data_IF_387292839286
#
_entry.id   IF_387292839286
#
_cell.length_a   1.000
_cell.length_b   1.000
_cell.length_c   1.000
_cell.angle_alpha   90.00
_cell.angle_beta   90.00
_cell.angle_gamma   90.00
#
_symmetry.space_group_name_H-M   'P 1'
#
loop_
_entity.id
_entity.type
_entity.pdbx_description
1 polymer ?
#
# COMPACT_ATOMS: atom_id res chain seq x y z
N UNK A 1 20.25 22.52 0.66
CA UNK A 1 20.31 21.50 1.52
C UNK A 1 19.74 20.40 0.35
N UNK A 2 21.00 19.44 -0.04
CA UNK A 2 20.58 18.05 -0.64
C UNK A 2 19.75 17.33 -0.24
N UNK A 3 18.97 16.31 -1.04
CA UNK A 3 17.85 15.31 -0.69
C UNK A 3 18.96 14.17 0.60
N UNK A 4 20.22 14.46 0.71
CA UNK A 4 21.09 13.84 1.91
C UNK A 4 21.02 14.52 2.66
N UNK A 5 20.82 15.58 3.08
CA UNK A 5 20.42 15.71 4.61
C UNK A 5 18.87 15.56 5.57
N UNK A 6 17.96 15.59 4.31
CA UNK A 6 16.86 14.85 4.60
C UNK A 6 17.12 13.67 4.93
N UNK A 7 17.73 13.06 4.32
CA UNK A 7 17.92 11.24 4.43
C UNK A 7 18.64 11.07 5.70
N UNK A 8 19.33 12.13 6.23
CA UNK A 8 19.90 12.20 7.45
C UNK A 8 19.64 12.19 8.65
N UNK A 9 18.75 13.19 8.53
CA UNK A 9 18.18 13.27 9.57
C UNK A 9 16.61 12.56 10.02
N UNK A 10 16.49 11.65 9.06
CA UNK A 10 15.96 10.85 8.86
C UNK A 10 16.21 9.24 9.57
N UNK A 11 17.48 9.47 8.76
CA UNK A 11 18.21 8.10 9.98
C UNK A 11 18.19 8.27 11.24
N UNK A 12 19.03 9.60 11.44
CA UNK A 12 18.98 9.60 12.58
C UNK A 12 18.07 9.39 13.83
N UNK A 13 16.84 9.94 13.60
CA UNK A 13 15.64 9.83 13.83
C UNK A 13 15.51 8.27 14.01
N UNK A 14 15.26 7.71 13.14
CA UNK A 14 15.15 6.23 13.44
C UNK A 14 16.38 5.38 13.76
N UNK A 15 17.32 5.65 14.63
CA UNK A 15 18.51 5.25 15.33
C UNK A 15 18.14 6.08 16.55
N UNK A 16 17.09 6.90 16.77
CA UNK A 16 16.72 7.28 18.44
C UNK A 16 16.92 8.32 18.36
N UNK A 17 18.07 8.97 17.44
CA UNK A 17 18.26 10.32 18.00
C UNK A 17 18.11 11.43 17.00
N UNK A 18 16.80 11.81 18.20
CA UNK A 18 15.94 13.00 17.52
C UNK A 18 17.03 14.23 17.66
N UNK A 19 17.70 14.45 18.67
CA UNK A 19 17.84 15.96 18.94
C UNK A 19 19.18 16.53 17.64
N UNK A 20 19.92 15.12 17.22
CA UNK A 20 20.74 15.20 15.59
C UNK A 20 19.68 15.55 14.24
N UNK A 21 18.82 15.02 14.66
CA UNK A 21 17.70 14.70 12.91
C UNK A 21 16.96 16.26 13.49
N UNK A 22 16.66 17.04 14.56
CA UNK A 22 15.79 17.81 14.42
C UNK A 22 17.39 19.17 14.61
N UNK A 23 18.32 19.23 14.13
CA UNK A 23 19.78 19.64 14.85
C UNK A 23 19.52 20.20 12.57
N UNK A 24 19.86 19.09 12.27
CA UNK A 24 19.95 19.07 10.75
C UNK A 24 18.99 19.78 10.00
N UNK A 25 17.91 19.17 10.38
CA UNK A 25 16.72 19.67 9.90
C UNK A 25 16.57 21.73 10.18
N UNK A 26 17.08 22.07 11.28
CA UNK A 26 16.98 22.97 11.98
C UNK A 26 18.23 24.61 11.09
N UNK A 27 19.06 23.67 10.68
CA UNK A 27 20.54 24.43 10.06
C UNK A 27 20.10 23.72 8.19
N UNK A 28 18.84 22.87 7.57
CA UNK A 28 18.82 23.01 6.51
C UNK A 28 17.72 24.60 6.20
N UNK A 29 16.76 24.22 6.87
CA UNK A 29 16.12 25.37 7.61
C UNK A 29 16.25 26.89 6.84
N UNK A 30 17.15 27.48 8.14
CA UNK A 30 18.39 28.49 8.00
C UNK A 30 18.91 28.64 6.54
N UNK A 31 19.53 27.79 6.07
CA UNK A 31 19.92 27.74 4.83
C UNK A 31 19.35 28.03 3.77
N UNK A 32 17.80 27.66 3.81
CA UNK A 32 17.20 26.94 2.18
C UNK A 32 16.49 28.59 2.12
N UNK A 33 16.32 28.82 0.65
CA UNK A 33 15.12 30.16 0.32
C UNK A 33 14.07 30.24 1.04
N UNK A 34 13.75 31.49 1.14
CA UNK A 34 11.81 31.11 1.87
C UNK A 34 10.58 29.91 1.16
N UNK A 35 11.22 30.07 -0.26
CA UNK A 35 10.15 28.98 -1.00
C UNK A 35 10.56 27.65 -0.69
N UNK A 36 11.26 27.07 -0.32
CA UNK A 36 11.80 25.96 0.27
C UNK A 36 11.77 25.38 2.06
N UNK A 37 11.20 26.73 2.68
CA UNK A 37 11.40 26.09 4.06
C UNK A 37 10.13 25.50 4.34
N UNK A 38 8.93 25.45 3.63
CA UNK A 38 7.76 24.60 3.72
C UNK A 38 8.35 23.28 3.64
N UNK A 39 9.11 22.77 2.98
CA UNK A 39 9.41 21.38 2.76
C UNK A 39 10.21 20.77 3.58
N UNK A 40 11.01 21.37 4.66
CA UNK A 40 11.72 20.88 5.59
C UNK A 40 11.00 20.89 6.82
N UNK A 41 9.95 21.81 6.83
CA UNK A 41 8.99 21.75 8.11
C UNK A 41 8.10 20.73 8.13
N UNK A 42 7.70 20.16 6.86
CA UNK A 42 6.99 18.82 6.54
C UNK A 42 7.56 18.23 6.71
N UNK A 43 8.77 18.04 5.91
CA UNK A 43 9.41 16.33 6.47
C UNK A 43 9.78 16.60 8.32
N UNK A 44 10.29 17.67 8.95
CA UNK A 44 10.43 17.69 10.29
C UNK A 44 8.91 16.92 10.95
N UNK A 45 7.59 17.41 10.35
CA UNK A 45 6.83 16.94 10.75
C UNK A 45 6.17 15.37 10.60
N UNK A 46 6.77 15.27 9.21
CA UNK A 46 7.17 13.55 8.74
C UNK A 46 7.27 13.14 10.09
N UNK A 47 9.11 13.59 10.47
CA UNK A 47 10.13 12.61 11.35
C UNK A 47 9.39 12.40 12.82
N UNK A 48 8.80 13.87 13.43
CA UNK A 48 8.12 13.74 14.56
C UNK A 48 6.72 13.26 14.41
N UNK A 49 5.98 12.92 13.68
CA UNK A 49 4.66 11.86 13.03
C UNK A 49 5.31 10.52 14.05
N UNK A 50 6.26 10.56 12.82
CA UNK A 50 6.99 8.65 13.05
C UNK A 50 7.80 7.87 14.61
N UNK A 51 8.67 9.26 15.08
CA UNK A 51 9.91 9.19 15.99
C UNK A 51 9.90 10.28 16.87
N UNK A 52 8.55 11.25 16.72
CA UNK A 52 8.85 12.02 18.11
C UNK A 52 8.26 12.44 18.59
N UNK A 53 7.34 13.51 19.36
CA UNK A 53 6.47 14.12 20.07
C UNK A 53 5.10 14.44 19.73
N UNK A 54 3.62 13.90 19.65
CA UNK A 54 2.62 14.39 19.21
C UNK A 54 2.39 16.04 19.07
N UNK A 55 2.74 16.97 20.25
CA UNK A 55 2.33 18.08 20.90
C UNK A 55 3.09 18.84 19.77
N UNK A 56 4.08 18.17 18.58
CA UNK A 56 5.11 19.25 18.22
C UNK A 56 4.46 18.87 16.90
N UNK A 57 4.10 17.88 16.61
CA UNK A 57 3.45 17.81 15.25
C UNK A 57 2.10 18.56 14.60
N UNK A 58 1.33 19.10 15.70
CA UNK A 58 0.45 19.50 15.36
C UNK A 58 0.41 21.18 14.81
N UNK A 59 1.55 21.73 15.54
CA UNK A 59 2.13 23.34 15.81
C UNK A 59 3.32 23.04 14.55
N UNK A 60 4.14 22.38 13.95
CA UNK A 60 4.87 22.47 12.81
C UNK A 60 3.69 22.49 11.40
N UNK A 61 2.90 21.50 11.61
CA UNK A 61 2.02 21.04 10.48
C UNK A 61 1.20 22.36 10.37
N UNK A 62 0.56 22.90 11.28
CA UNK A 62 -0.06 24.01 10.88
C UNK A 62 0.92 25.32 10.59
N UNK A 63 1.85 25.43 11.15
CA UNK A 63 2.63 26.60 10.80
C UNK A 63 3.27 26.36 9.39
N UNK A 64 3.37 24.65 8.63
CA UNK A 64 3.28 24.28 7.77
C UNK A 64 3.19 24.92 6.37
N UNK A 65 1.39 24.78 6.90
CA UNK A 65 0.58 25.14 6.04
C UNK A 65 0.46 26.55 5.72
N UNK A 66 0.21 27.45 6.85
CA UNK A 66 0.52 29.06 6.76
C UNK A 66 1.77 29.32 5.53
N UNK A 67 2.82 28.71 5.20
CA UNK A 67 4.07 28.74 4.64
C UNK A 67 4.37 28.16 3.12
N UNK A 68 2.96 27.84 2.93
CA UNK A 68 2.95 26.60 2.10
C UNK A 68 2.50 27.38 0.87
N UNK A 69 3.13 27.49 -0.54
CA UNK A 69 2.64 27.88 -1.51
C UNK A 69 1.24 27.12 -2.11
N UNK A 70 0.53 27.58 -2.60
CA UNK A 70 -1.27 27.26 -2.83
C UNK A 70 -1.18 26.24 -3.95
N UNK A 71 0.19 25.59 -4.58
CA UNK A 71 0.37 24.39 -5.53
C UNK A 71 0.95 23.23 -4.55
N UNK A 72 1.28 23.30 -3.33
CA UNK A 72 1.80 22.41 -2.54
C UNK A 72 0.77 22.00 -0.96
N UNK A 73 -0.41 23.28 -1.13
CA UNK A 73 -0.64 22.93 0.20
C UNK A 73 -1.76 21.67 0.37
N UNK A 74 -2.04 20.99 -1.18
CA UNK A 74 -2.63 19.21 -0.60
C UNK A 74 -2.24 18.60 -0.25
N UNK A 75 -0.93 18.52 -0.41
CA UNK A 75 0.37 18.07 0.14
C UNK A 75 0.68 17.71 1.43
N UNK A 76 0.57 19.02 2.20
CA UNK A 76 0.26 19.38 3.68
C UNK A 76 -0.88 19.11 4.46
N UNK A 77 -2.17 19.50 3.88
CA UNK A 77 -3.54 19.35 4.34
C UNK A 77 -3.59 17.94 4.48
N UNK A 78 -3.20 16.93 3.48
CA UNK A 78 -2.84 15.34 3.57
C UNK A 78 -2.41 15.11 5.06
N UNK A 79 -1.40 15.31 4.74
CA UNK A 79 -0.33 14.65 6.14
C UNK A 79 -0.94 15.34 7.34
N UNK A 80 -1.64 16.53 8.00
CA UNK A 80 -2.65 16.96 8.25
C UNK A 80 -3.60 15.77 8.82
N UNK A 81 -4.34 15.55 7.82
CA UNK A 81 -5.81 14.74 7.64
C UNK A 81 -5.42 13.40 8.14
N UNK A 82 -3.95 12.51 8.15
CA UNK A 82 -3.20 11.72 8.22
C UNK A 82 -2.93 11.66 9.67
N UNK A 83 -2.50 12.88 10.31
CA UNK A 83 -2.27 12.98 11.63
C UNK A 83 -3.30 13.09 12.68
N UNK A 84 -4.37 13.67 12.27
CA UNK A 84 -5.83 13.80 12.73
C UNK A 84 -6.49 12.02 13.18
N UNK A 85 -6.12 11.49 11.82
CA UNK A 85 -6.59 10.31 11.42
C UNK A 85 -6.00 9.47 13.13
N UNK A 86 -4.74 9.10 12.98
CA UNK A 86 -4.24 8.82 14.03
C UNK A 86 -4.29 9.00 15.56
N UNK A 87 -4.25 9.84 15.52
CA UNK A 87 -4.83 10.55 17.01
C UNK A 87 -6.14 10.14 17.77
N UNK A 88 -6.84 9.92 16.41
CA UNK A 88 -7.98 9.52 16.59
C UNK A 88 -9.17 10.84 16.53
N UNK A 89 -8.85 11.79 16.34
CA UNK A 89 -9.55 12.77 16.12
C UNK A 89 -10.27 12.85 14.80
N UNK A 90 -11.26 11.96 14.92
CA UNK A 90 -12.06 11.82 13.53
C UNK A 90 -12.74 12.83 12.75
N UNK A 91 -13.09 14.17 14.03
CA UNK A 91 -13.90 15.08 13.89
C UNK A 91 -12.97 16.38 12.79
N UNK A 92 -12.00 16.52 13.10
CA UNK A 92 -11.04 17.35 12.54
C UNK A 92 -10.32 16.64 11.12
N UNK A 93 -9.63 15.08 11.41
CA UNK A 93 -9.94 14.42 10.23
C UNK A 93 -11.03 14.48 8.75
N UNK A 94 -11.93 13.67 9.24
CA UNK A 94 -13.15 13.96 8.07
C UNK A 94 -13.30 15.90 7.98
N UNK A 95 -12.98 17.26 8.98
CA UNK A 95 -13.24 18.40 7.92
C UNK A 95 -12.25 18.76 6.85
N UNK A 96 -11.26 18.12 7.03
CA UNK A 96 -10.37 18.44 6.25
C UNK A 96 -10.33 17.27 5.04
N UNK A 97 -10.66 16.07 4.93
CA UNK A 97 -11.28 15.30 3.73
C UNK A 97 -12.54 16.13 2.96
N UNK A 98 -13.50 16.57 3.86
CA UNK A 98 -14.24 17.18 2.86
C UNK A 98 -14.03 18.40 2.54
N UNK A 99 -13.02 18.78 2.64
CA UNK A 99 -12.62 20.35 1.82
C UNK A 99 -11.97 19.47 0.75
N UNK A 100 -11.12 18.47 0.91
CA UNK A 100 -10.72 18.07 -0.10
C UNK A 100 -11.53 17.65 -1.95
N UNK A 101 -12.65 17.62 -1.30
CA UNK A 101 -13.56 17.94 -2.59
C UNK A 101 -14.32 18.67 -2.56
N UNK A 102 -13.89 19.70 -2.72
CA UNK A 102 -14.33 20.85 -3.16
C UNK A 102 -13.33 21.93 -3.88
N UNK A 103 -12.01 21.78 -3.36
CA UNK A 103 -10.60 22.96 -3.40
C UNK A 103 -10.05 22.25 -4.32
N UNK A 104 -9.47 20.78 -4.28
CA UNK A 104 -8.37 20.22 -4.83
C UNK A 104 -8.64 19.22 -5.99
N UNK A 105 -9.49 19.46 -6.96
CA UNK A 105 -9.72 18.03 -7.37
C UNK A 105 -8.57 18.10 -8.51
N UNK A 106 -8.00 18.89 -9.15
CA UNK A 106 -6.33 18.70 -10.12
C UNK A 106 -5.65 17.92 -9.44
N UNK A 107 -5.47 17.59 -8.16
CA UNK A 107 -4.74 16.10 -7.62
C UNK A 107 -5.41 15.07 -7.63
N UNK A 108 -4.64 14.18 -8.08
CA UNK A 108 -5.45 12.56 -8.07
C UNK A 108 -5.00 12.66 -6.63
N UNK A 109 -3.99 12.56 -5.71
CA UNK A 109 -3.39 12.24 -4.43
C UNK A 109 -4.48 12.09 -3.46
N UNK A 110 -5.43 13.31 -3.54
CA UNK A 110 -6.21 13.94 -2.77
C UNK A 110 -7.79 12.45 -2.80
N UNK A 111 -7.80 12.01 -3.93
CA UNK A 111 -8.77 10.82 -4.64
C UNK A 111 -8.28 9.59 -3.49
N UNK A 112 -7.37 9.20 -4.21
CA UNK A 112 -6.59 7.91 -3.60
C UNK A 112 -6.23 7.97 -1.79
N UNK A 113 -5.69 9.18 -1.56
CA UNK A 113 -5.90 9.30 0.26
C UNK A 113 -7.58 9.49 0.93
N UNK A 114 -8.18 9.90 0.23
CA UNK A 114 -9.81 9.34 0.83
C UNK A 114 -10.16 8.50 1.03
N UNK A 115 -10.06 8.29 -0.35
CA UNK A 115 -10.65 6.58 -0.18
C UNK A 115 -10.11 5.54 0.55
N UNK A 116 -8.81 5.73 0.58
CA UNK A 116 -8.16 4.82 1.67
C UNK A 116 -8.51 5.40 3.09
N UNK A 117 -9.03 6.44 3.42
CA UNK A 117 -9.32 6.65 4.68
C UNK A 117 -10.65 6.19 4.81
N UNK A 118 -11.65 6.24 3.89
CA UNK A 118 -13.00 5.55 3.76
C UNK A 118 -13.16 4.66 3.75
N UNK A 119 -12.03 3.17 3.23
CA UNK A 119 -11.62 1.79 3.49
C UNK A 119 -11.15 2.07 4.99
N UNK A 120 -10.19 2.86 5.67
CA UNK A 120 -10.12 2.49 7.06
C UNK A 120 -11.03 2.17 7.67
N UNK A 121 -11.91 3.19 7.30
CA UNK A 121 -13.77 3.04 8.24
C UNK A 121 -14.22 2.20 8.28
N UNK A 122 -13.96 1.52 7.63
CA UNK A 122 -15.41 0.01 6.41
C UNK A 122 -15.98 0.75 5.76
N UNK A 123 -15.86 2.18 5.21
CA UNK A 123 -16.96 2.31 4.00
C UNK A 123 -16.38 2.33 2.79
N UNK A 124 -16.49 0.82 2.38
CA UNK A 124 -16.27 0.54 0.80
C UNK A 124 -16.85 1.30 -0.19
N UNK A 125 -18.43 1.45 0.03
CA UNK A 125 -19.55 1.90 -1.07
C UNK A 125 -18.56 3.25 -1.38
N UNK A 126 -19.03 3.76 -0.15
CA UNK A 126 -17.90 5.52 -0.14
C UNK A 126 -16.68 5.65 -0.96
N UNK A 127 -15.92 4.58 -1.01
CA UNK A 127 -14.31 4.70 -1.31
C UNK A 127 -14.52 4.16 -2.72
N UNK A 128 -15.81 3.28 -3.53
CA UNK A 128 -15.66 2.69 -4.60
C UNK A 128 -15.91 4.18 -5.19
N UNK A 129 -17.63 4.62 -4.94
CA UNK A 129 -17.47 6.06 -5.54
C UNK A 129 -16.54 7.42 -5.79
N UNK A 130 -15.82 7.41 -4.40
CA UNK A 130 -14.84 8.29 -4.61
C UNK A 130 -14.00 8.27 -5.87
N UNK A 131 -13.35 6.76 -5.91
CA UNK A 131 -12.64 6.56 -6.71
C UNK A 131 -12.76 6.36 -8.24
N UNK A 132 -13.90 5.80 -8.19
CA UNK A 132 -14.92 6.50 -9.68
C UNK A 132 -14.66 8.10 -9.92
N UNK A 133 -15.20 9.08 -9.58
CA UNK A 133 -15.21 10.47 -9.46
C UNK A 133 -13.05 10.82 -9.96
N UNK A 134 -12.63 10.23 -9.06
CA UNK A 134 -10.91 10.31 -9.24
C UNK A 134 -10.36 9.57 -10.83
N UNK A 135 -11.02 8.72 -11.38
CA UNK A 135 -10.95 7.79 -12.10
C UNK A 135 -11.51 8.66 -13.43
N UNK A 136 -12.34 9.58 -13.09
CA UNK A 136 -13.54 10.20 -14.31
C UNK A 136 -12.26 11.58 -14.84
N UNK A 137 -12.05 12.39 -13.74
CA UNK A 137 -11.02 13.47 -13.59
C UNK A 137 -9.18 12.94 -14.23
N UNK A 138 -8.96 11.89 -13.71
CA UNK A 138 -7.42 11.35 -13.88
C UNK A 138 -7.11 10.26 -14.35
N UNK A 139 -7.78 10.18 -15.40
CA UNK A 139 -8.12 8.54 -16.09
C UNK A 139 -6.92 7.60 -16.60
N UNK A 140 -5.58 8.28 -16.37
CA UNK A 140 -4.34 7.93 -16.40
C UNK A 140 -3.65 7.29 -15.57
N UNK A 141 -4.51 8.05 -14.41
CA UNK A 141 -3.81 7.48 -12.53
C UNK A 141 -3.98 5.74 -12.69
N UNK A 142 -2.62 5.54 -12.46
CA UNK A 142 -2.64 3.50 -12.32
C UNK A 142 -3.21 2.89 -11.15
N UNK A 143 -2.33 3.81 -9.90
CA UNK A 143 -2.90 3.75 -8.28
C UNK A 143 -4.53 4.09 -8.19
N UNK A 144 -5.34 4.74 -8.92
CA UNK A 144 -6.46 4.57 -8.94
C UNK A 144 -7.49 3.59 -9.38
N UNK A 145 -6.88 3.51 -10.28
CA UNK A 145 -7.39 1.97 -11.03
C UNK A 145 -6.85 0.85 -10.74
N UNK A 146 -6.11 0.66 -9.91
CA UNK A 146 -5.32 -0.28 -9.16
C UNK A 146 -6.33 -0.30 -7.58
N UNK A 147 -6.66 0.65 -6.77
CA UNK A 147 -7.59 0.52 -5.78
C UNK A 147 -8.78 0.51 -6.44
N UNK A 148 -9.61 0.81 -7.82
CA UNK A 148 -10.74 0.38 -8.44
C UNK A 148 -10.62 -0.81 -8.24
N UNK A 149 -10.20 -1.67 -9.25
CA UNK A 149 -10.11 -3.16 -9.38
C UNK A 149 -9.84 -3.82 -8.06
N UNK A 150 -9.30 -3.45 -6.75
CA UNK A 150 -9.37 -4.14 -5.72
C UNK A 150 -10.71 -3.82 -4.80
N UNK A 151 -11.39 -2.82 -4.89
CA UNK A 151 -12.78 -2.23 -4.66
C UNK A 151 -13.82 -3.17 -5.50
N UNK A 152 -13.80 -3.89 -6.43
CA UNK A 152 -15.13 -4.05 -6.83
C UNK A 152 -15.36 -5.45 -6.83
N UNK A 153 -16.41 -5.64 -7.00
CA UNK A 153 -17.21 -7.03 -6.61
C UNK A 153 -16.30 -8.14 -7.91
N UNK A 154 -16.16 -9.35 -7.26
CA UNK A 154 -15.21 -10.00 -7.66
C UNK A 154 -16.21 -10.23 -9.33
N UNK A 155 -17.56 -10.29 -9.29
CA UNK A 155 -18.08 -10.59 -10.89
C UNK A 155 -17.80 -9.76 -11.86
N UNK A 156 -17.32 -8.49 -11.32
CA UNK A 156 -16.96 -6.81 -12.26
C UNK A 156 -15.48 -6.73 -12.40
N UNK A 157 -14.99 -7.42 -11.25
CA UNK A 157 -13.16 -7.30 -11.36
C UNK A 157 -12.45 -7.43 -12.46
N UNK A 158 -12.82 -8.14 -13.26
CA UNK A 158 -12.44 -8.75 -14.31
C UNK A 158 -12.86 -7.76 -15.38
N UNK A 159 -13.79 -7.36 -15.53
CA UNK A 159 -14.04 -6.17 -16.43
C UNK A 159 -13.24 -4.97 -16.58
N UNK A 160 -13.34 -4.64 -14.72
CA UNK A 160 -12.43 -3.51 -14.64
C UNK A 160 -10.53 -3.22 -15.10
N UNK A 161 -10.21 -4.55 -14.25
CA UNK A 161 -9.25 -4.90 -14.71
C UNK A 161 -8.89 -4.43 -16.65
N UNK A 162 -9.57 -5.03 -16.83
CA UNK A 162 -9.79 -4.58 -18.79
C UNK A 162 -9.27 -3.16 -18.93
N UNK A 163 -10.29 -2.49 -18.67
CA UNK A 163 -10.35 -0.73 -18.34
C UNK A 163 -9.56 -0.33 -17.81
N UNK A 164 -8.85 -0.70 -16.91
CA UNK A 164 -7.86 -0.12 -16.23
C UNK A 164 -6.28 -0.32 -17.23
N UNK A 165 -6.45 -1.40 -17.42
CA UNK A 165 -4.94 -1.72 -18.56
C UNK A 165 -5.37 -1.10 -19.25
N UNK A 166 -6.30 -0.85 -20.28
CA UNK A 166 -6.83 0.01 -21.09
C UNK A 166 -6.10 1.26 -21.04
N UNK A 167 -6.67 1.83 -20.10
CA UNK A 167 -6.72 3.41 -19.62
C UNK A 167 -5.40 4.19 -19.12
N UNK A 168 -4.32 2.90 -18.46
CA UNK A 168 -3.21 2.93 -17.89
C UNK A 168 -1.96 1.87 -17.71
N UNK A 169 -1.88 1.81 -19.21
CA UNK A 169 -1.41 0.06 -19.56
C UNK A 169 0.36 -0.04 -19.29
N UNK A 170 1.10 0.62 -18.75
CA UNK A 170 2.44 1.18 -18.29
C UNK A 170 2.45 0.82 -16.27
N UNK A 171 1.16 0.94 -15.84
CA UNK A 171 1.31 1.32 -14.52
C UNK A 171 1.24 -0.19 -13.50
N UNK A 172 2.72 -0.65 -13.31
CA UNK A 172 2.69 -1.90 -12.23
C UNK A 172 1.87 -1.80 -11.85
N UNK A 173 1.00 -1.10 -11.10
CA UNK A 173 0.04 -1.43 -9.71
C UNK A 173 -1.16 -2.11 -10.34
N UNK A 174 -1.35 -2.18 -11.66
CA UNK A 174 -2.48 -2.31 -12.10
C UNK A 174 -2.35 -3.98 -12.64
N UNK A 175 -0.91 -4.06 -13.42
CA UNK A 175 -0.55 -5.43 -13.67
C UNK A 175 -0.44 -6.48 -11.83
N UNK A 176 0.25 -5.55 -10.86
CA UNK A 176 0.22 -6.52 -9.82
C UNK A 176 -1.41 -7.39 -9.34
N UNK A 177 -2.38 -6.82 -9.48
CA UNK A 177 -3.47 -6.60 -9.33
C UNK A 177 -3.73 -7.53 -10.53
N UNK A 178 -3.46 -7.67 -11.75
CA UNK A 178 -3.99 -9.08 -12.79
C UNK A 178 -3.16 -10.03 -11.87
N UNK A 179 -1.73 -10.20 -11.57
CA UNK A 179 -1.02 -11.48 -11.32
C UNK A 179 -2.15 -11.38 -9.68
N UNK A 180 -2.51 -10.60 -8.74
CA UNK A 180 -3.44 -11.18 -7.53
C UNK A 180 -4.69 -12.04 -8.11
N UNK A 181 -5.01 -11.35 -9.09
CA UNK A 181 -6.04 -12.29 -9.56
C UNK A 181 -5.87 -13.73 -10.00
N UNK A 182 -4.91 -13.64 -10.97
CA UNK A 182 -4.44 -15.24 -11.44
C UNK A 182 -3.82 -15.86 -10.21
N UNK A 183 -3.92 -15.10 -9.33
CA UNK A 183 -2.96 -16.25 -8.13
C UNK A 183 -4.02 -16.59 -7.18
N UNK A 184 -5.22 -16.08 -7.52
CA UNK A 184 -6.58 -16.16 -6.37
C UNK A 184 -6.95 -17.36 -7.11
N UNK A 185 -6.95 -18.71 -6.03
CA UNK A 185 -7.55 -19.95 -6.07
C UNK A 185 -9.03 -19.80 -6.07
N UNK A 186 -9.53 -19.13 -5.45
CA UNK A 186 -10.95 -19.05 -5.41
C UNK A 186 -11.26 -18.21 -7.15
N UNK A 187 -10.56 -18.25 -8.02
CA UNK A 187 -11.13 -17.53 -9.54
C UNK A 187 -11.03 -18.58 -10.15
N UNK A 188 -12.13 -18.43 -11.32
CA UNK A 188 -11.62 -19.69 -12.85
C UNK A 188 -10.14 -18.75 -13.49
N UNK A 189 -9.95 -17.91 -12.89
CA UNK A 189 -8.70 -17.18 -13.94
C UNK A 189 -7.54 -17.37 -12.87
N UNK A 190 -7.22 -18.94 -11.90
CA UNK A 190 -6.10 -19.15 -11.79
C UNK A 190 -4.99 -19.57 -12.40
N UNK A 191 -3.85 -18.84 -12.44
CA UNK A 191 -2.11 -19.49 -13.52
C UNK A 191 -1.36 -18.71 -13.09
N UNK A 192 -0.80 -19.47 -12.67
CA UNK A 192 0.73 -19.24 -12.35
C UNK A 192 1.66 -18.73 -13.37
N UNK A 193 1.31 -19.12 -14.71
CA UNK A 193 2.11 -18.65 -15.44
C UNK A 193 1.54 -17.09 -16.09
N UNK A 194 0.01 -17.22 -16.27
CA UNK A 194 0.28 -15.87 -16.14
C UNK A 194 0.71 -14.70 -15.34
N UNK A 195 0.64 -15.05 -13.99
CA UNK A 195 0.94 -14.20 -12.86
C UNK A 195 2.32 -14.04 -13.12
N UNK A 196 3.18 -14.83 -13.59
CA UNK A 196 4.62 -14.61 -13.99
C UNK A 196 4.96 -13.36 -14.67
N UNK A 197 3.85 -13.56 -15.85
CA UNK A 197 4.05 -12.68 -16.93
C UNK A 197 3.24 -11.30 -16.61
N UNK A 198 2.69 -11.13 -15.39
CA UNK A 198 1.59 -9.87 -15.32
C UNK A 198 2.67 -9.32 -14.40
N UNK A 199 3.65 -9.96 -13.08
CA UNK A 199 4.83 -9.64 -12.10
C UNK A 199 5.90 -9.10 -13.12
N UNK A 200 6.40 -9.60 -14.10
CA UNK A 200 7.26 -9.40 -14.83
C UNK A 200 7.34 -7.93 -15.63
N UNK A 201 6.20 -7.73 -15.97
CA UNK A 201 5.56 -6.73 -16.65
C UNK A 201 5.42 -5.61 -15.51
N UNK A 202 4.89 -6.11 -14.37
CA UNK A 202 5.09 -4.85 -13.43
C UNK A 202 5.76 -4.28 -13.00
N UNK A 203 6.93 -5.48 -12.93
CA UNK A 203 8.53 -4.83 -12.39
C UNK A 203 9.19 -4.00 -13.60
N UNK A 204 9.33 -4.18 -14.64
CA UNK A 204 9.42 -3.67 -16.08
C UNK A 204 9.11 -2.16 -15.77
N UNK A 205 7.71 -1.56 -15.60
CA UNK A 205 6.60 -0.74 -15.74
C UNK A 205 7.08 0.16 -14.40
N UNK A 206 7.12 -0.38 -13.34
CA UNK A 206 6.93 0.61 -12.04
C UNK A 206 7.87 -0.62 -10.69
N UNK A 207 9.42 -0.30 -11.46
CA UNK A 207 9.91 -0.70 -10.02
C UNK A 207 9.92 -0.56 -8.82
N UNK A 208 9.24 0.87 -8.58
CA UNK A 208 9.36 1.55 -7.63
C UNK A 208 7.69 0.97 -6.61
N UNK A 209 7.18 0.10 -6.72
CA UNK A 209 5.90 -0.24 -6.22
C UNK A 209 6.09 -1.88 -5.51
N UNK A 210 6.41 -1.47 -3.91
CA UNK A 210 7.33 -2.43 -3.20
C UNK A 210 6.11 -3.91 -3.07
N UNK A 211 4.75 -3.32 -3.49
CA UNK A 211 3.60 -4.80 -3.77
C UNK A 211 4.06 -5.59 -4.42
N UNK A 212 4.25 -5.29 -5.31
CA UNK A 212 5.20 -6.80 -6.40
C UNK A 212 6.12 -7.44 -5.96
N UNK A 213 6.83 -6.95 -4.62
CA UNK A 213 7.54 -8.20 -4.43
C UNK A 213 7.16 -9.33 -3.29
N UNK A 214 6.39 -8.79 -2.46
CA UNK A 214 4.79 -9.59 -1.77
C UNK A 214 4.31 -10.72 -2.99
N UNK A 215 3.99 -10.17 -3.98
CA UNK A 215 3.55 -11.19 -5.07
C UNK A 215 4.67 -12.55 -5.69
N UNK A 216 5.71 -11.75 -5.97
CA UNK A 216 6.63 -12.76 -6.70
C UNK A 216 7.08 -13.75 -5.59
N UNK A 217 6.87 -13.12 -4.47
CA UNK A 217 7.39 -14.13 -3.38
C UNK A 217 6.20 -15.05 -3.19
N UNK A 218 4.96 -14.99 -3.45
CA UNK A 218 3.80 -15.63 -3.44
C UNK A 218 4.40 -16.52 -4.38
N UNK A 219 4.32 -15.96 -5.96
CA UNK A 219 4.50 -16.98 -6.87
C UNK A 219 5.36 -18.41 -6.95
N UNK A 220 6.66 -17.46 -6.27
CA UNK A 220 7.62 -18.18 -6.19
C UNK A 220 7.26 -19.79 -5.35
N UNK A 221 6.21 -19.56 -4.12
CA UNK A 221 6.21 -20.32 -2.82
C UNK A 221 4.93 -21.32 -3.50
N UNK A 222 4.11 -20.80 -4.33
CA UNK A 222 3.01 -21.25 -5.12
C UNK A 222 3.53 -22.66 -5.70
N UNK A 223 4.71 -22.16 -7.01
CA UNK A 223 5.43 -23.05 -8.28
C UNK A 223 6.01 -23.91 -7.14
N UNK A 224 7.23 -23.84 -6.34
CA UNK A 224 8.21 -24.57 -6.01
C UNK A 224 8.04 -25.19 -4.28
N UNK A 225 6.82 -24.98 -3.65
CA UNK A 225 6.11 -25.22 -2.36
C UNK A 225 6.96 -24.28 -1.35
N UNK A 226 6.94 -23.96 -0.13
CA UNK A 226 7.05 -23.58 1.08
C UNK A 226 8.67 -23.73 1.35
N UNK A 227 9.45 -24.02 0.53
CA UNK A 227 10.71 -24.61 0.49
C UNK A 227 11.44 -24.10 -0.64
N UNK A 228 10.53 -23.13 -1.49
CA UNK A 228 10.74 -22.84 -2.77
C UNK A 228 12.40 -21.58 -2.65
N UNK A 229 12.73 -21.61 -3.62
CA UNK A 229 14.23 -20.28 -3.60
C UNK A 229 13.31 -19.60 -4.01
N UNK A 230 14.11 -18.43 -3.10
CA UNK A 230 13.42 -17.31 -3.11
C UNK A 230 15.00 -15.71 -3.42
N UNK A 231 15.77 -16.57 -3.45
CA UNK A 231 17.32 -16.11 -4.47
C UNK A 231 17.65 -14.84 -5.00
N UNK A 232 16.41 -15.42 -6.02
CA UNK A 232 16.45 -13.59 -6.87
C UNK A 232 15.31 -12.81 -6.90
N UNK A 233 14.38 -13.23 -5.77
CA UNK A 233 13.51 -12.12 -5.35
C UNK A 233 13.89 -11.19 -4.56
N UNK A 234 14.97 -11.84 -3.47
CA UNK A 234 15.84 -11.26 -2.35
C UNK A 234 16.47 -10.32 -2.68
N UNK A 235 17.44 -11.00 -3.78
CA UNK A 235 18.48 -9.98 -4.46
C UNK A 235 18.03 -8.55 -4.89
N UNK A 236 16.81 -8.99 -6.44
CA UNK A 236 15.63 -7.84 -6.58
C UNK A 236 14.96 -6.72 -5.54
N UNK A 237 14.47 -7.71 -4.16
CA UNK A 237 14.06 -6.89 -3.37
C UNK A 237 15.11 -5.71 -2.31
N UNK A 238 16.64 -6.49 -2.15
CA UNK A 238 17.06 -5.85 -2.06
C UNK A 238 17.95 -4.62 -2.34
N UNK A 239 18.34 -4.66 -3.44
CA UNK A 239 18.52 -3.75 -4.61
C UNK A 239 17.64 -3.11 -5.46
N UNK A 240 16.33 -3.08 -4.51
CA UNK A 240 15.15 -2.60 -5.31
C UNK A 240 15.15 -0.78 -4.56
N UNK A 241 13.85 -0.18 -5.56
CA UNK A 241 13.86 1.24 -5.13
C UNK A 241 12.02 1.42 -4.75
N UNK A 242 11.53 0.59 -4.58
CA UNK A 242 10.50 0.09 -4.40
C UNK A 242 10.25 1.75 -2.96
N UNK A 243 9.55 1.97 -3.05
CA UNK A 243 8.87 3.13 -2.33
C UNK A 243 7.38 3.53 -1.74
N UNK A 244 6.15 3.20 -2.33
CA UNK A 244 5.05 2.79 -2.02
C UNK A 244 4.63 1.21 -2.49
N UNK A 245 3.02 1.68 -1.57
CA UNK A 245 2.41 0.24 -1.73
C UNK A 245 1.34 0.14 -1.07
N UNK A 246 0.39 -0.84 -1.63
CA UNK A 246 -1.06 -0.42 -0.32
C UNK A 246 -0.45 -1.72 0.84
N UNK A 247 -0.01 -2.85 0.88
CA UNK A 247 -0.31 -3.76 1.62
C UNK A 247 1.45 -3.89 2.22
N UNK A 248 2.44 -3.73 1.26
CA UNK A 248 3.70 -3.61 1.66
C UNK A 248 4.13 -2.89 3.08
N UNK A 249 3.04 -1.89 3.68
CA UNK A 249 3.06 -1.12 4.96
C UNK A 249 2.29 -2.00 6.12
N UNK A 250 2.27 -3.55 5.75
CA UNK A 250 1.77 -4.81 6.41
C UNK A 250 3.13 -5.06 7.33
N UNK A 251 4.18 -5.10 6.53
CA UNK A 251 5.51 -5.77 7.04
C UNK A 251 6.62 -5.17 7.03
N UNK A 252 6.39 -3.59 6.24
CA UNK A 252 7.26 -2.24 6.57
C UNK A 252 6.75 -1.14 7.40
N UNK A 253 7.85 -0.88 8.22
CA UNK A 253 7.24 0.23 8.65
C UNK A 253 8.21 1.85 7.97
N UNK A 254 7.44 2.88 7.75
CA UNK A 254 7.78 3.88 7.30
C UNK A 254 9.70 4.21 7.46
N UNK A 255 10.45 4.23 6.31
CA UNK A 255 12.08 4.26 6.49
C UNK A 255 12.62 3.23 7.07
N UNK A 256 12.23 2.27 7.33
CA UNK A 256 12.95 1.12 6.80
C UNK A 256 12.54 0.75 5.95
N UNK A 257 13.95 0.63 4.90
CA UNK A 257 14.14 0.21 3.69
C UNK A 257 14.66 -1.36 3.45
N UNK A 258 14.40 -1.95 2.85
CA UNK A 258 14.77 -2.78 1.77
C UNK A 258 15.92 -3.69 2.43
N UNK A 259 15.74 -4.22 4.21
CA UNK A 259 16.50 -4.87 4.77
C UNK A 259 16.14 -6.62 4.86
N UNK A 260 17.24 -7.17 5.11
CA UNK A 260 16.79 -8.59 5.24
C UNK A 260 15.36 -8.99 6.62
N UNK A 261 15.58 -8.29 7.59
CA UNK A 261 14.00 -8.20 8.38
C UNK A 261 12.89 -7.76 7.73
N UNK A 262 13.29 -7.10 6.69
CA UNK A 262 11.47 -6.48 6.29
C UNK A 262 11.18 -7.95 5.10
N UNK A 263 12.40 -8.18 4.53
CA UNK A 263 12.54 -9.52 3.43
C UNK A 263 11.58 -10.65 4.53
N UNK A 264 12.30 -11.23 5.08
CA UNK A 264 11.59 -12.32 5.77
C UNK A 264 10.45 -12.63 6.66
N UNK A 265 10.09 -10.88 7.09
CA UNK A 265 8.76 -10.84 7.85
C UNK A 265 7.58 -10.95 6.66
N UNK A 266 7.86 -10.23 5.19
CA UNK A 266 6.87 -10.41 4.02
C UNK A 266 6.72 -12.39 3.64
N UNK A 267 8.39 -13.02 3.68
CA UNK A 267 7.89 -14.68 3.59
C UNK A 267 7.38 -15.23 4.30
N UNK A 268 7.57 -14.99 5.96
CA UNK A 268 6.31 -15.34 7.14
C UNK A 268 5.17 -14.84 6.62
N UNK A 269 4.80 -13.49 6.29
CA UNK A 269 3.32 -13.33 5.93
C UNK A 269 2.70 -13.87 5.25
N UNK A 270 3.28 -14.33 4.42
CA UNK A 270 2.95 -14.68 2.56
C UNK A 270 2.97 -16.70 2.84
N UNK A 271 4.09 -17.65 3.66
CA UNK A 271 3.91 -18.35 3.66
C UNK A 271 2.34 -18.69 4.89
N UNK A 272 2.17 -18.09 5.91
CA UNK A 272 1.29 -18.29 6.72
C UNK A 272 -0.26 -18.08 6.09
N UNK A 273 -0.36 -17.13 4.73
CA UNK A 273 -1.43 -16.86 4.15
C UNK A 273 -1.60 -18.41 3.08
N UNK A 274 -0.45 -18.71 2.55
CA UNK A 274 -0.78 -20.16 1.74
C UNK A 274 -1.23 -21.13 2.50
N UNK A 275 -0.34 -21.54 3.48
CA UNK A 275 -0.97 -22.33 5.02
C UNK A 275 -2.04 -22.38 5.31
N UNK A 276 -2.61 -20.90 5.51
CA UNK A 276 -3.95 -21.36 6.07
C UNK A 276 -4.89 -21.41 4.87
N UNK A 277 -4.78 -21.46 3.84
CA UNK A 277 -5.67 -21.71 2.49
C UNK A 277 -5.20 -22.89 1.99
N UNK A 278 -4.16 -23.68 2.35
CA UNK A 278 -3.46 -24.93 1.47
C UNK A 278 -4.47 -25.67 0.55
N UNK A 279 -5.64 -25.37 1.32
CA UNK A 279 -6.53 -26.83 0.45
C UNK A 279 -6.95 -26.33 -0.83
N UNK A 280 -7.45 -24.85 -0.64
CA UNK A 280 -7.84 -24.37 -1.93
C UNK A 280 -6.72 -23.96 -3.03
N UNK A 281 -5.84 -23.81 -2.49
CA UNK A 281 -4.75 -23.32 -3.33
C UNK A 281 -4.15 -24.71 -4.13
N UNK A 282 -4.42 -26.06 -3.21
CA UNK A 282 -4.65 -27.02 -4.30
C UNK A 282 -5.04 -27.58 -4.75
N UNK A 283 -6.41 -27.17 -4.63
CA UNK A 283 -7.63 -27.33 -5.40
C UNK A 283 -7.23 -26.70 -6.97
N UNK A 284 -6.97 -25.60 -6.94
CA UNK A 284 -6.90 -24.44 -8.07
C UNK A 284 -5.26 -25.22 -8.69
N UNK A 285 -4.51 -25.54 -8.12
CA UNK A 285 -3.10 -26.26 -8.80
C UNK A 285 -3.11 -27.13 -9.68
N UNK A 286 -4.33 -28.23 -8.94
CA UNK A 286 -4.76 -29.91 -9.83
C UNK A 286 -5.75 -29.06 -10.47
N UNK A 287 -6.65 -28.02 -10.74
CA UNK A 287 -7.45 -27.47 -11.65
C UNK A 287 -6.96 -27.10 -12.52
N UNK A 288 -5.80 -25.97 -12.86
CA UNK A 288 -4.67 -25.80 -13.63
C UNK A 288 -3.48 -26.99 -14.34
N UNK A 289 -3.24 -28.09 -13.90
CA UNK A 289 -2.81 -28.79 -14.38
C UNK A 289 -3.31 -30.36 -14.56
N UNK A 290 -4.28 -30.42 -14.87
CA UNK A 290 -5.07 -31.96 -15.06
C UNK A 290 -6.13 -32.10 -16.29
N UNK A 291 -6.43 -33.25 -16.71
CA UNK A 291 -7.21 -33.70 -17.56
C UNK A 291 -8.38 -33.15 -17.38
N UNK A 292 -9.05 -33.21 -18.38
CA UNK A 292 -10.39 -33.09 -18.38
C UNK A 292 -11.59 -33.78 -17.16
N UNK A 293 -11.68 -34.95 -16.63
CA UNK A 293 -12.31 -35.67 -15.87
C UNK A 293 -11.86 -34.82 -14.10
N UNK A 294 -10.49 -34.87 -14.05
CA UNK A 294 -10.06 -34.19 -12.84
C UNK A 294 -10.64 -32.88 -12.66
N UNK A 295 -11.12 -31.61 -13.73
CA UNK A 295 -11.45 -30.45 -13.97
C UNK A 295 -12.49 -30.24 -13.31
N UNK A 296 -13.48 -31.04 -13.69
CA UNK A 296 -15.44 -31.66 -13.36
C UNK A 296 -14.93 -31.54 -11.65
N UNK A 297 -14.65 -32.02 -10.89
CA UNK A 297 -14.51 -32.35 -9.63
C UNK A 297 -13.96 -31.11 -9.14
N UNK A 298 -12.83 -30.62 -9.82
CA UNK A 298 -12.47 -29.47 -9.07
C UNK A 298 -13.28 -28.25 -9.64
N UNK A 299 -13.70 -27.86 -10.30
CA UNK A 299 -14.99 -27.08 -10.38
C UNK A 299 -16.20 -27.14 -9.68
N UNK A 300 -16.27 -28.43 -9.34
CA UNK A 300 -17.23 -28.92 -8.10
C UNK A 300 -17.01 -27.99 -6.79
N UNK A 301 -15.68 -28.55 -6.47
CA UNK A 301 -14.85 -27.70 -5.10
C UNK A 301 -14.94 -26.29 -5.18
N UNK A 302 -14.59 -25.89 -6.39
CA UNK A 302 -14.45 -24.34 -6.23
C UNK A 302 -16.02 -23.78 -5.94
N UNK A 303 -17.06 -23.86 -6.55
CA UNK A 303 -18.35 -23.73 -5.90
C UNK A 303 -18.94 -23.61 -4.75
N UNK A 304 -18.34 -25.32 -4.33
CA UNK A 304 -18.72 -25.14 -2.49
C UNK A 304 -17.55 -23.93 -1.76
N UNK A 305 -16.30 -23.95 -2.46
CA UNK A 305 -14.91 -22.91 -1.43
C UNK A 305 -15.55 -21.23 -1.62
N UNK A 306 -16.33 -21.17 -2.64
CA UNK A 306 -17.37 -19.75 -2.88
C UNK A 306 -17.91 -19.38 -2.25
N UNK A 307 -19.02 -20.67 -1.56
CA UNK A 307 -20.26 -20.42 -0.92
C UNK A 307 -19.41 -20.61 0.60
N UNK A 308 -18.37 -20.40 0.81
CA UNK A 308 -17.66 -20.31 2.15
C UNK A 308 -17.14 -19.21 2.58
N UNK A 309 -15.98 -18.76 1.42
CA UNK A 309 -14.85 -18.02 1.85
C UNK A 309 -15.07 -16.94 1.02
N UNK A 310 -14.88 -15.66 1.07
CA UNK A 310 -14.90 -14.36 0.65
C UNK A 310 -13.74 -14.25 -0.23
N UNK A 311 -14.16 -14.22 -1.53
CA UNK A 311 -13.44 -14.15 -2.89
C UNK A 311 -11.85 -13.04 -2.69
N UNK A 312 -12.33 -12.28 -1.77
CA UNK A 312 -11.40 -11.48 -0.96
C UNK A 312 -10.57 -11.77 0.05
N UNK A 313 -10.30 -12.77 0.77
CA UNK A 313 -9.66 -13.77 1.59
C UNK A 313 -8.06 -13.83 0.86
N UNK A 314 -7.98 -14.09 -0.76
CA UNK A 314 -6.86 -14.86 -0.74
C UNK A 314 -5.78 -13.98 -1.24
N UNK A 315 -6.16 -12.66 -1.80
CA UNK A 315 -5.42 -11.47 -2.52
C UNK A 315 -4.65 -10.25 -1.16
N UNK A 316 -3.55 -10.49 -0.90
CA UNK A 316 -3.30 -9.48 -0.13
C UNK A 316 -3.64 -8.03 -0.22
N UNK A 317 -4.92 -7.60 -0.79
CA UNK A 317 -5.08 -6.65 -1.17
C UNK A 317 -5.69 -6.10 -0.23
N UNK A 318 -7.14 -5.00 0.03
CA UNK A 318 -7.75 -4.11 0.63
C UNK A 318 -8.19 -5.15 1.91
N UNK A 319 -8.74 -6.23 2.00
CA UNK A 319 -9.19 -6.98 2.63
C UNK A 319 -8.32 -8.10 4.05
N UNK A 320 -6.93 -8.28 3.37
CA UNK A 320 -5.85 -8.67 4.72
C UNK A 320 -5.87 -7.29 5.04
N UNK A 321 -5.62 -6.13 4.27
CA UNK A 321 -5.16 -4.57 5.10
C UNK A 321 -6.58 -4.06 6.10
N UNK A 322 -7.49 -5.04 5.65
CA UNK A 322 -9.08 -4.53 6.78
C UNK A 322 -8.85 -5.53 8.31
N UNK A 323 -8.31 -6.29 7.60
CA UNK A 323 -8.26 -7.49 8.63
C UNK A 323 -7.09 -7.26 9.77
N UNK A 324 -5.82 -6.49 8.90
CA UNK A 324 -4.92 -6.06 9.57
C UNK A 324 -5.20 -4.86 10.60
N UNK A 325 -6.11 -4.40 9.99
CA UNK A 325 -6.63 -3.17 11.01
C UNK A 325 -7.82 -3.55 11.73
N UNK A 326 -8.64 -4.12 11.78
CA UNK A 326 -9.43 -5.06 12.57
C UNK A 326 -8.97 -6.51 13.54
N UNK A 327 -8.65 -7.66 12.28
CA UNK A 327 -8.02 -8.67 13.07
C UNK A 327 -7.15 -9.28 14.11
N UNK A 328 -6.06 -8.44 14.23
CA UNK A 328 -4.90 -8.97 14.56
C UNK A 328 -4.78 -8.83 16.17
N UNK A 329 -6.08 -9.08 16.75
CA UNK A 329 -6.04 -8.86 18.16
C UNK A 329 -5.62 -9.65 18.74
N UNK A 330 -5.10 -11.07 18.61
CA UNK A 330 -5.04 -12.16 19.28
C UNK A 330 -3.62 -12.86 19.50
N UNK A 331 -2.10 -12.14 18.95
CA UNK A 331 -1.04 -11.85 19.01
C UNK A 331 0.11 -11.32 19.44
N UNK A 332 -0.65 -9.29 18.83
CA UNK A 332 0.17 -8.39 18.90
C UNK A 332 -0.13 -7.78 19.90
N UNK A 333 1.38 -7.42 20.54
CA UNK A 333 1.24 -6.11 21.52
C UNK A 333 0.35 -5.00 21.10
N UNK A 334 -0.35 -4.18 22.40
CA UNK A 334 -0.68 -2.83 21.87
C UNK A 334 -0.22 -2.13 20.94
N UNK A 335 1.23 -2.01 21.42
CA UNK A 335 2.21 -1.06 20.91
C UNK A 335 2.61 -1.32 19.27
N UNK A 336 2.34 -2.73 18.97
CA UNK A 336 2.76 -3.60 17.55
C UNK A 336 1.43 -3.22 16.68
N UNK A 337 0.20 -3.15 17.11
CA UNK A 337 -0.88 -2.48 16.58
C UNK A 337 -1.12 -1.42 16.18
N UNK A 338 -0.52 -0.52 17.00
CA UNK A 338 -0.48 0.97 16.73
C UNK A 338 0.69 1.22 15.49
N UNK A 339 2.06 0.53 16.13
CA UNK A 339 2.77 0.63 14.50
C UNK A 339 2.43 0.42 13.46
N UNK A 340 1.86 -0.98 13.20
CA UNK A 340 1.02 -1.33 11.89
C UNK A 340 -0.09 -0.31 11.56
N UNK A 341 -0.78 0.07 11.55
CA UNK A 341 -1.64 1.41 12.18
C UNK A 341 -1.15 2.56 11.57
N UNK A 342 0.14 3.19 12.34
CA UNK A 342 0.77 3.95 11.67
C UNK A 342 1.47 3.73 10.16
N UNK A 343 1.65 2.63 10.23
CA UNK A 343 2.54 2.43 8.91
C UNK A 343 1.51 2.51 8.09
N UNK A 344 0.69 1.91 8.12
CA UNK A 344 -0.88 1.94 7.12
C UNK A 344 -1.21 3.45 6.75
N UNK A 345 -1.35 4.01 7.61
CA UNK A 345 -2.20 5.65 7.31
C UNK A 345 -0.82 6.27 6.52
N UNK A 346 0.66 6.03 6.99
CA UNK A 346 1.64 6.96 6.54
C UNK A 346 2.08 6.38 5.35
N UNK A 347 2.18 5.48 5.19
CA UNK A 347 3.23 5.01 4.10
C UNK A 347 2.26 4.74 2.83
N UNK A 348 0.80 4.74 2.58
CA UNK A 348 0.36 4.68 1.66
C UNK A 348 0.15 6.00 0.42
N UNK A 349 0.84 6.99 1.00
CA UNK A 349 0.95 8.23 0.42
C UNK A 349 1.87 9.26 0.67
N UNK A 350 2.62 8.81 1.40
CA UNK A 350 3.70 9.86 2.29
C UNK A 350 5.08 9.76 1.27
N UNK A 351 4.98 10.52 0.51
CA UNK A 351 6.52 10.70 -0.22
C UNK A 351 7.46 11.70 1.33
N UNK A 352 8.11 10.50 1.75
CA UNK A 352 9.69 11.21 2.14
C UNK A 352 10.23 11.60 0.69
N UNK A 353 10.77 13.07 0.98
CA UNK A 353 10.96 13.64 -0.14
C UNK A 353 12.41 12.99 -0.35
#
# INVERSE_FOLDING_TARGET
MTKIGQTAAFQCAHLGDMKSARKILAEAMSTASPDQRWRFLYNSSVIETLFGQPPLVEKLLNYTLHITPQKSISTVLMAIAKYYEQVNDMKNAKRIYKQFRKEFTSDWRIFLEYALFLIRRGNRSKAIKWVKKGIEIHSATGRLWALYVQLEDETLQSQRLVEAVMSAPKSGEIWVEAARMAMNPLTPFFNLKNAEFFLTESFLFTPQYADIFIEMIRLCLLKGGLNADLSTVHDLFLSGEGNYGTVIYMFRKPGTEFTEQEFDAIVDGVKKDIIRHAKAYSHAIARSSFVVDSVRHEEENLKNEKENESPFSFSFGLSSFFDAMYASQEKKSPQELLDVRKSIIFGTSMVML
#
